data_IF_849513737838
#
_entry.id   IF_849513737838
#
_cell.length_a   1.000
_cell.length_b   1.000
_cell.length_c   1.000
_cell.angle_alpha   90.00
_cell.angle_beta   90.00
_cell.angle_gamma   90.00
#
_symmetry.space_group_name_H-M   'P 1'
#
loop_
_entity.id
_entity.type
_entity.pdbx_description
1 polymer ?
#
# COMPACT_ATOMS: atom_id res chain seq x y z
N UNK A 1 12.75 16.18 5.39
CA UNK A 1 12.02 16.02 6.46
C UNK A 1 12.02 15.33 7.03
N UNK A 2 12.12 14.33 8.51
CA UNK A 2 12.48 13.07 9.07
C UNK A 2 11.25 13.03 9.68
N UNK A 3 9.68 13.16 9.02
CA UNK A 3 9.17 12.35 9.93
C UNK A 3 8.06 12.95 11.61
N UNK A 4 8.70 13.72 12.11
CA UNK A 4 8.47 14.16 13.17
C UNK A 4 6.76 14.67 13.08
N UNK A 5 6.07 14.59 14.40
CA UNK A 5 4.69 15.00 13.84
C UNK A 5 5.05 16.86 14.85
N UNK A 6 4.26 17.53 13.83
CA UNK A 6 4.08 18.75 13.75
C UNK A 6 2.77 19.63 14.04
N UNK A 7 2.82 20.35 15.03
CA UNK A 7 1.77 21.28 14.64
C UNK A 7 1.43 23.03 13.81
N UNK A 8 2.90 22.71 13.71
CA UNK A 8 3.24 23.58 13.40
C UNK A 8 4.17 24.00 11.66
N UNK A 9 3.76 24.94 10.99
CA UNK A 9 4.52 24.91 9.60
C UNK A 9 5.98 26.12 9.67
N UNK A 10 6.67 25.97 8.73
CA UNK A 10 7.91 26.64 8.46
C UNK A 10 7.68 27.88 8.75
N UNK A 11 6.42 28.50 9.02
CA UNK A 11 6.40 30.30 9.02
C UNK A 11 5.47 30.06 10.64
N UNK A 12 5.35 29.26 11.51
CA UNK A 12 5.20 29.72 13.16
C UNK A 12 3.41 29.37 13.20
N UNK A 13 2.62 28.95 11.94
CA UNK A 13 1.22 28.94 11.62
C UNK A 13 0.67 27.39 11.76
N UNK A 14 -0.25 27.27 12.33
CA UNK A 14 -0.96 26.31 12.50
C UNK A 14 -1.00 25.55 10.97
N UNK A 15 -0.92 23.85 11.31
CA UNK A 15 -0.49 23.39 9.46
C UNK A 15 -2.39 22.85 9.27
N UNK A 16 -2.60 23.32 8.08
CA UNK A 16 -3.22 23.13 7.17
C UNK A 16 -3.21 21.20 6.95
N UNK A 17 -3.99 20.70 7.65
CA UNK A 17 -4.16 19.02 7.30
C UNK A 17 -5.23 18.81 6.18
N UNK A 18 -5.92 19.62 5.71
CA UNK A 18 -7.21 19.43 5.15
C UNK A 18 -6.85 18.57 3.88
N UNK A 19 -6.98 18.16 2.92
CA UNK A 19 -7.41 17.63 1.73
C UNK A 19 -8.15 16.50 1.31
N UNK A 20 -8.45 16.48 -0.16
CA UNK A 20 -9.91 15.57 -0.91
C UNK A 20 -9.24 14.65 -2.29
N UNK A 21 -9.70 13.52 -1.48
CA UNK A 21 -9.81 12.31 -2.02
C UNK A 21 -10.60 11.81 -3.00
N UNK A 22 -10.31 11.30 -4.06
CA UNK A 22 -10.79 11.14 -5.54
C UNK A 22 -12.43 10.53 -5.03
N UNK A 23 -13.11 11.10 -5.89
CA UNK A 23 -14.85 11.28 -5.51
C UNK A 23 -15.24 12.65 -3.95
N UNK A 24 -14.46 13.34 -4.40
CA UNK A 24 -15.12 14.74 -3.46
C UNK A 24 -14.82 14.28 -1.96
N UNK A 25 -13.77 13.59 -1.61
CA UNK A 25 -14.17 12.99 0.19
C UNK A 25 -12.95 13.94 0.59
N UNK A 26 -13.45 14.83 1.51
CA UNK A 26 -13.04 15.81 2.48
C UNK A 26 -12.09 14.82 3.47
N UNK A 27 -10.99 14.92 4.18
CA UNK A 27 -10.53 15.03 5.47
C UNK A 27 -9.50 15.70 5.81
N UNK A 28 -9.27 16.13 7.07
CA UNK A 28 -8.61 16.83 7.64
C UNK A 28 -7.38 16.33 9.20
N UNK A 29 -7.46 15.19 9.20
CA UNK A 29 -6.54 14.57 10.22
C UNK A 29 -6.26 13.13 9.71
N UNK A 30 -5.04 12.75 10.21
CA UNK A 30 -4.28 11.20 9.94
C UNK A 30 -5.38 10.42 10.31
N UNK A 31 -6.08 10.32 11.52
CA UNK A 31 -7.09 9.31 12.12
C UNK A 31 -8.26 9.27 10.90
N UNK A 32 -8.69 10.26 10.29
CA UNK A 32 -9.50 10.32 9.49
C UNK A 32 -9.21 9.74 8.11
N UNK A 33 -8.14 9.43 7.53
CA UNK A 33 -7.42 9.24 6.55
C UNK A 33 -7.22 7.64 6.60
N UNK A 34 -7.04 7.21 7.86
CA UNK A 34 -7.01 5.64 7.91
C UNK A 34 -8.41 5.16 8.09
N UNK A 35 -9.73 5.42 8.55
CA UNK A 35 -11.15 5.22 8.40
C UNK A 35 -11.39 5.39 7.30
N UNK A 36 -10.54 5.93 6.43
CA UNK A 36 -11.05 6.20 5.02
C UNK A 36 -10.53 4.63 4.29
N UNK A 37 -9.44 4.98 4.55
CA UNK A 37 -8.46 3.87 3.64
C UNK A 37 -9.01 2.58 4.38
N UNK A 38 -9.73 1.94 5.46
CA UNK A 38 -9.99 1.06 5.70
C UNK A 38 -11.52 0.19 5.10
N UNK A 39 -12.44 1.93 4.57
CA UNK A 39 -13.49 2.21 4.71
C UNK A 39 -13.67 1.05 3.00
N UNK A 40 -11.92 1.86 2.48
CA UNK A 40 -11.89 1.06 0.68
C UNK A 40 -10.93 -0.08 0.76
N UNK A 41 -10.94 -1.40 1.60
CA UNK A 41 -10.49 -2.58 1.92
C UNK A 41 -10.05 -3.08 0.90
N UNK A 42 -10.44 -3.00 -0.17
CA UNK A 42 -9.66 -4.15 -1.75
C UNK A 42 -8.87 -2.65 -2.46
N UNK A 43 -8.77 -1.59 -2.09
CA UNK A 43 -8.05 -0.63 -3.05
C UNK A 43 -6.97 -0.63 -2.37
N UNK A 44 -6.98 -0.39 -0.60
CA UNK A 44 -6.17 -0.53 0.07
C UNK A 44 -4.85 -2.07 0.06
N UNK A 45 -5.53 -2.27 0.11
CA UNK A 45 -4.75 -4.26 -0.10
C UNK A 45 -4.32 -4.77 -1.36
N UNK A 46 -4.62 -4.16 -2.56
CA UNK A 46 -4.43 -4.44 -3.62
C UNK A 46 -3.33 -3.20 -3.35
N UNK A 47 -3.36 -2.08 -3.44
CA UNK A 47 -2.24 -1.26 -3.74
C UNK A 47 -0.71 -1.89 -2.41
N UNK A 48 -1.15 -2.01 -1.28
CA UNK A 48 0.15 -2.96 -0.65
C UNK A 48 0.33 -3.75 -1.16
N UNK A 49 -0.12 -4.70 -1.56
CA UNK A 49 0.59 -6.04 -2.51
C UNK A 49 1.27 -5.49 -3.55
N UNK A 50 0.73 -4.69 -3.93
CA UNK A 50 1.45 -4.20 -5.74
C UNK A 50 3.07 -3.47 -5.04
N UNK A 51 3.01 -2.87 -4.19
CA UNK A 51 4.21 -2.03 -3.63
C UNK A 51 4.81 -2.61 -3.07
N UNK A 52 4.37 -3.92 -2.23
CA UNK A 52 5.29 -4.81 -1.95
C UNK A 52 6.21 -5.78 -2.51
N UNK A 53 5.30 -6.09 -3.73
CA UNK A 53 5.62 -7.09 -4.44
C UNK A 53 7.09 -6.12 -5.32
N UNK A 54 6.48 -4.98 -6.04
CA UNK A 54 7.59 -4.48 -6.39
C UNK A 54 9.03 -3.61 -5.99
N UNK A 55 8.77 -3.94 -4.98
CA UNK A 55 9.66 -3.63 -3.89
C UNK A 55 10.57 -4.99 -3.61
N UNK A 56 10.21 -5.85 -3.51
CA UNK A 56 10.34 -7.54 -3.34
C UNK A 56 11.38 -7.89 -4.85
N UNK A 57 10.73 -7.27 -5.92
CA UNK A 57 11.65 -8.15 -7.30
C UNK A 57 12.34 -6.51 -7.86
N UNK A 58 12.69 -5.50 -7.30
CA UNK A 58 13.29 -4.65 -7.55
C UNK A 58 12.69 -3.85 -8.83
N UNK A 59 11.55 -4.00 -9.57
CA UNK A 59 11.31 -3.52 -10.87
C UNK A 59 9.49 -3.16 -10.63
N UNK A 60 9.06 -2.23 -11.50
CA UNK A 60 7.86 -1.56 -11.72
C UNK A 60 7.28 -3.27 -12.33
N UNK A 61 5.87 -3.51 -11.90
CA UNK A 61 4.63 -4.50 -11.93
C UNK A 61 4.66 -4.59 -13.04
N UNK A 62 4.43 -5.56 -14.28
CA UNK A 62 3.86 -5.53 -15.74
C UNK A 62 2.02 -6.28 -15.26
N UNK A 63 1.49 -6.56 -16.67
CA UNK A 63 0.05 -6.65 -16.65
C UNK A 63 0.25 -8.07 -16.09
N UNK A 64 1.06 -9.04 -16.83
CA UNK A 64 1.25 -10.39 -15.83
C UNK A 64 1.83 -10.53 -14.16
N UNK A 65 2.28 -9.84 -13.35
CA UNK A 65 2.48 -9.94 -12.34
C UNK A 65 0.34 -9.53 -11.71
N UNK A 66 -0.11 -8.84 -12.56
CA UNK A 66 -1.61 -8.54 -11.58
C UNK A 66 -2.40 -9.95 -11.09
N UNK A 67 -2.38 -11.13 -11.42
CA UNK A 67 -2.66 -12.90 -11.08
C UNK A 67 -2.12 -12.72 -9.62
N UNK A 68 -0.45 -12.67 -9.68
CA UNK A 68 0.00 -12.52 -8.41
C UNK A 68 -0.20 -11.36 -7.22
N UNK A 69 -0.74 -10.28 -7.72
CA UNK A 69 -1.47 -9.41 -6.89
C UNK A 69 -2.67 -10.16 -6.18
N UNK A 70 -3.55 -10.07 -7.08
CA UNK A 70 -4.83 -10.73 -6.71
C UNK A 70 -5.10 -12.33 -5.60
N UNK A 71 -3.94 -12.86 -5.79
CA UNK A 71 -3.68 -14.16 -4.48
C UNK A 71 -3.10 -13.52 -3.58
N UNK A 72 -2.27 -12.47 -3.99
CA UNK A 72 -1.71 -11.85 -2.22
C UNK A 72 -2.90 -11.47 -1.33
N UNK A 73 -3.60 -10.81 -2.56
CA UNK A 73 -4.72 -10.18 -1.82
C UNK A 73 -5.91 -10.90 -0.74
N UNK A 74 -6.08 -12.07 -1.77
CA UNK A 74 -7.05 -13.71 -1.55
C UNK A 74 -6.25 -14.21 -0.25
N UNK A 75 -5.16 -14.54 -0.09
CA UNK A 75 -4.56 -15.02 0.84
C UNK A 75 -4.24 -14.19 2.20
N UNK A 76 -3.86 -12.99 2.30
CA UNK A 76 -4.79 -12.03 3.07
C UNK A 76 -5.22 -11.60 3.97
N UNK A 77 -6.61 -11.80 3.38
CA UNK A 77 -7.90 -12.08 3.48
C UNK A 77 -8.51 -13.30 4.42
N UNK A 78 -7.82 -14.23 4.14
CA UNK A 78 -7.64 -15.76 4.76
C UNK A 78 -7.14 -15.57 6.15
N UNK A 79 -5.75 -15.06 6.41
CA UNK A 79 -4.72 -14.91 7.12
C UNK A 79 -5.13 -13.85 8.17
N UNK A 80 -6.87 -13.11 8.39
CA UNK A 80 -6.56 -11.68 8.89
C UNK A 80 -5.93 -10.58 9.03
N UNK A 81 -5.30 -10.50 7.71
CA UNK A 81 -4.65 -8.85 7.00
C UNK A 81 -3.49 -8.88 8.12
N UNK A 82 -2.73 -10.60 8.16
CA UNK A 82 -1.37 -10.06 8.35
C UNK A 82 -0.30 -9.68 7.71
N UNK A 83 0.68 -8.70 8.35
CA UNK A 83 1.67 -8.80 7.45
C UNK A 83 2.43 -9.40 7.16
N UNK A 84 2.80 -10.71 8.09
CA UNK A 84 3.64 -11.68 8.18
C UNK A 84 3.32 -12.78 6.67
N UNK A 85 2.31 -12.61 6.51
CA UNK A 85 1.45 -13.45 5.65
C UNK A 85 1.72 -13.01 4.18
N UNK A 86 1.44 -11.25 4.02
CA UNK A 86 2.12 -10.82 2.90
C UNK A 86 3.32 -11.52 2.59
N UNK A 87 4.37 -11.48 3.57
CA UNK A 87 5.96 -11.24 3.10
C UNK A 87 6.33 -12.64 2.60
N UNK A 88 5.64 -13.40 3.63
CA UNK A 88 5.91 -15.11 2.83
C UNK A 88 4.96 -15.41 1.34
N UNK A 89 4.30 -14.78 1.58
CA UNK A 89 3.45 -14.61 0.40
C UNK A 89 3.62 -14.54 -1.31
N UNK A 90 5.08 -13.44 -0.74
CA UNK A 90 5.84 -13.04 -1.93
C UNK A 90 6.89 -13.56 -1.80
N UNK A 91 7.78 -13.77 -0.83
CA UNK A 91 8.69 -14.70 -1.03
C UNK A 91 8.27 -16.30 -2.04
N UNK A 92 6.79 -16.59 -2.02
CA UNK A 92 6.71 -17.53 -2.65
C UNK A 92 6.32 -17.45 -3.58
N UNK A 93 6.02 -16.71 -4.10
CA UNK A 93 5.47 -16.11 -5.27
C UNK A 93 6.40 -16.79 -6.45
N UNK A 94 5.73 -17.20 -7.50
CA UNK A 94 6.14 -17.76 -8.82
C UNK A 94 7.21 -16.20 -9.63
N UNK A 95 7.23 -14.78 -9.26
CA UNK A 95 8.25 -14.18 -10.16
C UNK A 95 9.24 -13.59 -9.11
N UNK A 96 9.00 -14.26 -7.66
CA UNK A 96 9.90 -13.59 -6.23
C UNK A 96 11.40 -14.75 -6.78
N UNK A 97 10.76 -16.49 -6.76
CA UNK A 97 11.22 -17.39 -6.99
C UNK A 97 12.14 -17.90 -8.08
N UNK A 98 11.57 -17.19 -9.39
CA UNK A 98 11.98 -17.15 -10.56
C UNK A 98 12.29 -16.12 -12.01
N UNK A 99 13.65 -15.67 -11.57
CA UNK A 99 13.76 -14.81 -12.74
C UNK A 99 13.37 -14.60 -13.79
N UNK A 100 13.14 -14.24 -15.09
CA UNK A 100 12.55 -14.23 -15.98
C UNK A 100 13.75 -13.75 -17.07
N UNK A 101 14.76 -14.85 -17.26
CA UNK A 101 15.70 -14.54 -18.23
C UNK A 101 15.80 -13.63 -19.32
N UNK A 102 14.73 -13.03 -19.69
CA UNK A 102 14.72 -12.08 -20.85
C UNK A 102 15.20 -11.01 -20.00
N UNK A 103 15.74 -9.86 -20.29
CA UNK A 103 16.35 -8.62 -20.33
C UNK A 103 16.10 -8.05 -22.02
#
# INVERSE_FOLDING_TARGET
>A
AIGRWRTRDVNGGPIDSRAILPGDIEFSSPRELKELLLASDELFLRNICRKMLAYALGRPLEYYDEPVVTDLVATLRKDDLKMQSLILSVIDSHPFQHRSAKR
#
